data_IF_510651290474
#
_entry.id   IF_510651290474
#
_cell.length_a   1.000
_cell.length_b   1.000
_cell.length_c   1.000
_cell.angle_alpha   90.00
_cell.angle_beta   90.00
_cell.angle_gamma   90.00
#
_symmetry.space_group_name_H-M   'P 1'
#
loop_
_entity.id
_entity.type
_entity.pdbx_description
1 polymer ?
#
# COMPACT_ATOMS: atom_id res chain seq x y z
N UNK A 1 -8.77 3.10 -9.46
CA UNK A 1 -7.53 2.84 -9.75
C UNK A 1 -7.48 2.41 -11.17
N UNK A 2 -7.71 3.29 -12.02
CA UNK A 2 -7.66 3.76 -13.61
C UNK A 2 -6.27 4.39 -13.44
N UNK A 3 -5.91 5.03 -12.26
CA UNK A 3 -4.94 6.02 -12.60
C UNK A 3 -3.57 5.17 -12.19
N UNK A 4 -3.65 3.95 -11.50
CA UNK A 4 -2.46 3.24 -10.88
C UNK A 4 -1.10 3.33 -12.42
N UNK A 5 -0.37 3.07 -11.98
CA UNK A 5 1.58 3.25 -13.01
C UNK A 5 1.17 1.58 -13.35
N UNK A 6 1.31 2.23 -14.85
CA UNK A 6 1.63 0.54 -15.69
C UNK A 6 3.23 -0.31 -15.60
N UNK A 7 3.55 0.48 -15.30
CA UNK A 7 4.99 -0.20 -14.29
C UNK A 7 5.15 0.54 -13.07
N UNK A 8 5.83 -0.13 -11.94
CA UNK A 8 5.80 0.17 -10.83
C UNK A 8 7.47 -0.45 -10.68
N UNK A 9 7.78 0.87 -9.61
CA UNK A 9 9.58 -0.42 -9.65
C UNK A 9 10.06 -0.86 -10.45
N UNK A 10 10.18 -0.78 -11.91
CA UNK A 10 10.85 -1.76 -12.51
C UNK A 10 9.97 -2.96 -13.27
N UNK A 11 8.88 -3.44 -12.34
CA UNK A 11 7.71 -3.84 -13.16
C UNK A 11 6.51 -3.64 -13.72
N UNK A 12 6.55 -4.51 -14.82
CA UNK A 12 4.90 -4.16 -15.77
C UNK A 12 3.91 -5.13 -14.61
N UNK A 13 2.82 -4.23 -14.89
CA UNK A 13 1.54 -4.29 -14.74
C UNK A 13 0.43 -5.63 -15.30
N UNK A 14 0.08 -6.54 -14.74
CA UNK A 14 -0.28 -7.98 -14.67
C UNK A 14 -1.79 -8.18 -14.81
N UNK A 15 -2.44 -8.64 -15.61
CA UNK A 15 -3.74 -8.64 -15.87
C UNK A 15 -4.16 -9.31 -14.19
N UNK A 16 -5.17 -8.79 -13.31
CA UNK A 16 -5.78 -9.34 -12.61
C UNK A 16 -7.06 -9.90 -12.38
N UNK A 17 -7.94 -10.81 -11.63
CA UNK A 17 -9.46 -11.32 -12.14
C UNK A 17 -9.99 -10.74 -11.12
N UNK A 18 -9.52 -10.03 -10.50
CA UNK A 18 -10.86 -8.93 -9.36
C UNK A 18 -10.40 -7.35 -9.70
N UNK A 19 -11.94 -7.02 -9.46
CA UNK A 19 -11.80 -5.61 -10.00
C UNK A 19 -11.72 -4.23 -9.31
N UNK A 20 -11.42 -4.80 -7.65
CA UNK A 20 -10.46 -3.79 -7.04
C UNK A 20 -9.34 -4.31 -6.87
N UNK A 21 -8.73 -5.38 -7.47
CA UNK A 21 -6.98 -5.36 -7.03
C UNK A 21 -5.90 -5.04 -8.19
N UNK A 22 -4.90 -4.78 -7.93
CA UNK A 22 -3.74 -4.92 -9.39
C UNK A 22 -3.09 -5.59 -8.57
N UNK A 23 -2.05 -6.12 -10.05
CA UNK A 23 -0.44 -6.32 -9.50
C UNK A 23 0.55 -6.11 -10.87
N UNK A 24 2.18 -6.31 -10.22
CA UNK A 24 2.80 -5.77 -11.38
C UNK A 24 3.94 -7.06 -10.93
N UNK A 25 4.69 -7.24 -11.83
CA UNK A 25 5.77 -8.49 -11.80
C UNK A 25 5.25 -9.89 -11.64
N UNK A 26 6.92 -10.37 -11.03
CA UNK A 26 6.60 -11.78 -10.80
C UNK A 26 7.87 -11.76 -9.95
N UNK A 27 7.78 -12.16 -8.76
CA UNK A 27 6.86 -12.36 -7.41
C UNK A 27 6.05 -10.97 -7.57
N UNK A 28 4.74 -11.28 -7.09
CA UNK A 28 4.08 -9.84 -7.52
C UNK A 28 3.90 -9.01 -6.14
N UNK A 29 4.28 -7.86 -6.42
CA UNK A 29 3.76 -6.58 -5.90
C UNK A 29 1.93 -6.19 -6.17
N UNK A 30 1.21 -6.03 -5.23
CA UNK A 30 -0.26 -6.47 -5.27
C UNK A 30 -1.22 -5.16 -4.32
N UNK A 31 -2.30 -4.26 -4.45
CA UNK A 31 -2.84 -3.24 -4.52
C UNK A 31 -4.25 -3.84 -4.33
N UNK A 32 -4.72 -3.66 -3.12
CA UNK A 32 -6.32 -3.81 -2.99
C UNK A 32 -6.69 -2.91 -2.47
N UNK A 33 -7.90 -2.54 -2.94
CA UNK A 33 -9.29 -1.44 -2.32
C UNK A 33 -10.14 -1.82 -1.86
N UNK A 34 -10.60 -1.30 -0.59
CA UNK A 34 -12.08 -2.02 -0.26
C UNK A 34 -11.61 -2.88 0.72
N UNK A 35 -10.35 -2.83 1.22
CA UNK A 35 -10.38 -3.52 2.77
C UNK A 35 -10.63 -2.55 3.98
N UNK A 36 -11.30 -3.19 4.99
CA UNK A 36 -11.66 -2.53 6.43
C UNK A 36 -10.51 -1.73 6.89
N UNK A 37 -10.90 -0.15 6.98
CA UNK A 37 -10.17 0.51 7.68
C UNK A 37 -9.84 -0.32 8.71
N UNK A 38 -8.33 0.09 9.22
CA UNK A 38 -7.97 0.13 10.49
C UNK A 38 -8.43 1.17 11.90
N UNK A 39 -9.03 -0.13 12.63
CA UNK A 39 -9.07 0.82 13.72
C UNK A 39 -7.82 1.56 14.35
N UNK A 40 -7.88 2.75 15.56
CA UNK A 40 -6.73 3.50 15.93
C UNK A 40 -5.95 2.45 16.28
N UNK A 41 -4.58 2.62 16.16
CA UNK A 41 -3.20 1.98 16.47
C UNK A 41 -2.08 2.27 16.63
N UNK A 42 -1.74 1.60 17.74
CA UNK A 42 -0.20 2.22 18.07
C UNK A 42 0.91 1.20 17.11
N UNK A 43 0.57 0.55 16.02
CA UNK A 43 1.53 0.49 14.91
C UNK A 43 2.29 1.08 14.33
N UNK A 44 3.19 0.72 13.83
CA UNK A 44 4.19 1.54 13.26
C UNK A 44 3.41 2.39 12.12
N UNK A 45 3.18 3.55 11.90
CA UNK A 45 2.68 4.45 10.78
C UNK A 45 3.71 5.12 10.22
N UNK A 46 3.31 5.44 8.93
CA UNK A 46 4.46 6.30 8.08
C UNK A 46 3.55 7.34 7.22
N UNK A 47 4.18 8.47 6.78
CA UNK A 47 3.60 9.21 5.90
C UNK A 47 4.22 9.48 4.79
N UNK A 48 3.58 9.32 3.51
CA UNK A 48 4.28 9.00 2.59
C UNK A 48 3.69 10.42 1.42
N UNK A 49 4.40 11.40 1.01
CA UNK A 49 3.91 12.79 0.45
C UNK A 49 3.70 12.20 -0.79
N UNK A 50 2.62 12.13 -2.06
CA UNK A 50 2.70 11.53 -2.88
C UNK A 50 3.04 12.82 -3.86
N UNK A 51 3.21 12.38 -5.48
CA UNK A 51 3.61 13.56 -5.84
C UNK A 51 3.03 14.90 -6.50
N UNK A 52 1.89 14.29 -6.08
CA UNK A 52 0.84 16.05 -5.89
C UNK A 52 0.72 16.75 -4.76
N UNK A 53 1.41 16.32 -3.67
CA UNK A 53 1.61 17.01 -2.24
C UNK A 53 0.53 16.03 -1.46
N UNK A 54 -0.04 15.52 -1.94
CA UNK A 54 -0.91 14.71 -0.89
C UNK A 54 -0.04 13.77 -0.19
N UNK A 55 -0.04 13.89 1.76
CA UNK A 55 0.18 12.77 2.52
C UNK A 55 -0.77 11.71 2.40
N UNK A 56 -0.73 10.74 2.81
CA UNK A 56 -1.12 9.58 2.55
C UNK A 56 -0.27 8.55 3.99
N UNK A 57 -0.99 7.82 4.94
CA UNK A 57 -0.59 7.38 6.05
C UNK A 57 -0.70 6.68 5.85
N UNK A 58 0.01 5.11 6.24
CA UNK A 58 0.38 3.77 6.12
C UNK A 58 1.11 3.26 7.41
N UNK A 59 0.12 2.32 7.60
CA UNK A 59 0.42 1.65 8.67
C UNK A 59 1.45 0.38 7.98
N UNK A 60 2.58 -0.21 8.67
CA UNK A 60 3.91 -0.75 7.95
C UNK A 60 3.54 -2.23 8.92
N UNK A 61 3.68 -3.26 8.48
CA UNK A 61 3.68 -4.71 8.63
C UNK A 61 4.59 -5.05 7.98
N UNK A 62 5.86 -5.94 8.96
CA UNK A 62 6.96 -6.53 8.07
C UNK A 62 7.27 -7.77 8.87
N UNK A 63 6.95 -9.53 8.14
CA UNK A 63 7.45 -10.51 8.91
C UNK A 63 7.00 -11.29 7.54
N UNK A 64 7.79 -12.95 7.61
CA UNK A 64 7.49 -13.89 7.02
C UNK A 64 5.86 -14.14 7.16
N UNK A 65 5.03 -14.11 8.02
CA UNK A 65 3.74 -13.93 7.89
C UNK A 65 3.20 -13.12 7.18
N UNK A 66 3.48 -12.26 6.47
CA UNK A 66 2.36 -11.36 5.31
C UNK A 66 2.13 -12.06 3.86
N UNK A 67 1.09 -12.96 4.42
CA UNK A 67 -0.06 -14.01 3.49
C UNK A 67 -0.19 -12.95 2.62
N UNK A 68 -0.42 -12.82 1.16
CA UNK A 68 -1.31 -12.10 0.36
C UNK A 68 -3.10 -12.49 0.54
N UNK A 69 -3.58 -11.80 0.59
CA UNK A 69 -5.04 -12.58 0.38
C UNK A 69 -6.03 -11.88 -0.56
N UNK A 70 -6.28 -13.30 -1.31
CA UNK A 70 -6.70 -12.97 -2.20
C UNK A 70 -6.25 -13.94 -3.31
N UNK A 71 -7.15 -14.21 -4.76
CA UNK A 71 -6.77 -15.37 -5.95
C UNK A 71 -5.43 -14.85 -6.48
N UNK A 72 -4.90 -13.60 -5.99
CA UNK A 72 -3.38 -13.63 -6.91
C UNK A 72 -2.45 -13.53 -5.95
N UNK A 73 -2.93 -13.98 -4.68
CA UNK A 73 -1.62 -13.87 -3.53
C UNK A 73 -0.75 -14.45 -3.41
N UNK A 74 0.64 -14.67 -3.84
CA UNK A 74 2.12 -15.20 -3.41
C UNK A 74 2.23 -15.64 -2.25
N UNK A 75 2.84 -16.58 -1.89
CA UNK A 75 2.89 -17.28 -0.23
C UNK A 75 4.63 -17.40 -0.69
N UNK A 76 5.24 -17.35 -0.88
CA UNK A 76 6.59 -16.43 -1.00
C UNK A 76 6.84 -15.47 0.78
N UNK A 77 7.67 -16.23 1.14
CA UNK A 77 8.16 -15.52 2.81
C UNK A 77 9.03 -14.06 2.39
N UNK A 78 8.86 -12.99 3.60
CA UNK A 78 9.38 -11.41 2.93
C UNK A 78 9.01 -10.47 2.67
N UNK A 79 7.54 -10.46 2.96
CA UNK A 79 6.61 -9.27 1.94
C UNK A 79 6.54 -8.06 3.61
N UNK A 80 6.88 -6.68 2.85
CA UNK A 80 6.15 -5.82 3.20
C UNK A 80 4.65 -5.35 3.08
N UNK A 81 3.71 -5.26 4.14
CA UNK A 81 2.30 -5.27 3.83
C UNK A 81 2.68 -3.68 4.70
N UNK A 82 1.30 -2.33 3.84
CA UNK A 82 1.30 -0.97 3.82
C UNK A 82 -0.36 -1.12 3.51
N UNK A 83 -1.04 -0.64 4.98
CA UNK A 83 -2.32 -0.36 4.55
C UNK A 83 -2.58 1.17 5.13
N UNK A 84 -3.16 1.66 4.28
CA UNK A 84 -3.52 3.18 4.85
C UNK A 84 -4.56 3.18 5.85
N UNK A 85 -4.20 4.13 6.46
CA UNK A 85 -4.52 4.53 7.85
C UNK A 85 -5.39 5.92 7.56
N UNK A 86 -6.71 5.94 8.39
CA UNK A 86 -7.84 7.51 7.72
C UNK A 86 -8.33 7.34 6.63
N UNK A 87 -8.24 6.28 5.90
CA UNK A 87 -8.93 6.45 4.67
C UNK A 87 -10.04 5.52 4.70
N UNK A 88 -10.86 6.03 3.85
CA UNK A 88 -12.44 4.76 3.52
C UNK A 88 -12.57 4.92 1.89
N UNK A 89 -12.57 3.85 1.82
CA UNK A 89 -12.36 2.78 2.30
C UNK A 89 -10.78 2.42 2.03
N UNK A 90 -9.99 1.59 2.89
CA UNK A 90 -8.57 1.37 3.43
C UNK A 90 -8.11 0.58 2.18
N UNK A 91 -6.67 0.70 1.55
CA UNK A 91 -6.04 0.33 0.29
C UNK A 91 -4.79 -0.71 1.03
N UNK A 92 -4.84 -2.02 0.56
CA UNK A 92 -3.78 -2.59 1.30
C UNK A 92 -2.98 -2.98 0.26
N UNK A 93 -1.19 -2.37 0.32
CA UNK A 93 -0.60 -2.95 -0.70
C UNK A 93 0.88 -4.17 -0.45
N UNK A 94 0.58 -4.91 -1.05
CA UNK A 94 1.99 -6.23 -0.85
C UNK A 94 3.08 -5.92 -1.33
N UNK A 95 4.09 -5.82 -0.73
CA UNK A 95 5.78 -5.51 -1.74
C UNK A 95 6.40 -6.86 -1.51
N UNK A 96 7.01 -7.55 -2.17
CA UNK A 96 8.31 -8.94 -1.81
C UNK A 96 9.42 -8.12 -2.05
N UNK A 97 10.27 -9.00 -0.61
CA UNK A 97 11.20 -8.09 -0.53
C UNK A 97 12.17 -8.06 -1.47
N UNK A 98 12.28 -8.38 -2.95
CA UNK A 98 12.93 -8.18 -3.78
C UNK A 98 12.32 -6.73 -4.58
N UNK A 99 11.85 -6.28 -4.55
CA UNK A 99 11.42 -5.24 -4.49
C UNK A 99 11.34 -3.85 -3.57
N UNK A 100 11.21 -4.37 -1.99
CA UNK A 100 11.57 -3.50 -0.71
C UNK A 100 12.79 -2.70 -1.02
N UNK A 101 13.64 -3.57 -1.60
CA UNK A 101 15.45 -3.65 -1.39
C UNK A 101 15.79 -2.09 -0.71
N UNK A 102 15.50 -0.95 -2.00
CA UNK A 102 16.12 0.33 -1.38
C UNK A 102 15.13 1.66 -0.73
N UNK A 103 14.40 1.07 -1.49
CA UNK A 103 13.22 1.99 -1.23
C UNK A 103 11.48 1.98 -1.25
N UNK A 104 10.80 0.78 -0.41
CA UNK A 104 9.55 0.56 -0.15
C UNK A 104 8.90 1.72 -0.89
N UNK A 105 9.33 2.51 0.34
CA UNK A 105 8.27 4.12 0.04
C UNK A 105 8.51 4.77 -1.02
N UNK A 106 8.91 4.75 -2.45
CA UNK A 106 9.00 5.37 -3.33
C UNK A 106 8.48 4.57 -4.14
N UNK A 107 8.08 3.56 -4.44
CA UNK A 107 6.60 2.74 -4.94
C UNK A 107 5.04 3.20 -3.88
N UNK A 108 5.06 3.91 -2.98
CA UNK A 108 4.28 4.33 -2.47
C UNK A 108 3.79 5.42 -2.56
N UNK A 109 4.97 6.16 -3.58
CA UNK A 109 4.82 7.76 -4.06
C UNK A 109 4.51 7.92 -5.40
N UNK A 110 4.42 6.28 -6.08
CA UNK A 110 4.18 6.67 -7.33
C UNK A 110 2.81 5.82 -7.12
N UNK A 111 2.23 4.97 -6.31
CA UNK A 111 0.71 4.72 -6.41
C UNK A 111 0.28 5.73 -5.63
N UNK A 112 0.37 6.77 -4.84
CA UNK A 112 0.19 7.64 -4.27
C UNK A 112 -1.17 8.98 -5.13
N UNK A 113 -1.05 8.74 -6.40
CA UNK A 113 -1.98 9.48 -7.39
C UNK A 113 -3.42 8.62 -7.49
N UNK A 114 -3.45 6.98 -6.89
CA UNK A 114 -3.92 6.33 -7.53
C UNK A 114 -5.00 6.04 -6.04
N UNK A 115 -4.31 6.13 -4.74
CA UNK A 115 -4.64 5.76 -3.16
C UNK A 115 -4.84 7.26 -2.89
N UNK A 116 -5.26 8.36 -3.23
CA UNK A 116 -5.48 9.63 -3.43
C UNK A 116 -6.93 9.79 -3.43
N UNK A 117 -7.26 8.90 -4.57
CA UNK A 117 -8.47 8.93 -4.47
C UNK A 117 -9.80 8.63 -4.00
N UNK A 118 -9.35 8.32 -2.63
CA UNK A 118 -10.04 7.33 -1.21
C UNK A 118 -10.33 8.57 -0.46
N UNK A 119 -11.65 8.53 0.29
CA UNK A 119 -11.93 9.61 0.88
C UNK A 119 -11.11 9.84 2.11
N UNK A 120 -10.41 10.28 2.85
CA UNK A 120 -9.26 10.61 4.18
C UNK A 120 -9.97 11.26 5.47
N UNK A 121 -11.30 10.62 5.74
CA UNK A 121 -11.63 11.51 7.28
C UNK A 121 -10.84 11.28 8.19
N UNK A 122 -9.91 10.51 8.37
CA UNK A 122 -8.61 10.53 9.65
C UNK A 122 -7.32 10.76 8.95
N UNK A 123 -6.35 10.97 9.99
CA UNK A 123 -4.72 11.32 9.49
C UNK A 123 -3.98 10.79 10.46
N UNK A 124 -2.78 10.10 10.42
CA UNK A 124 -2.13 9.84 11.79
C UNK A 124 -1.48 11.04 12.32
N UNK A 125 -1.15 10.88 13.75
CA UNK A 125 -1.04 12.12 14.35
C UNK A 125 0.29 12.04 14.61
N UNK A 126 1.20 13.17 14.67
CA UNK A 126 2.62 13.00 14.72
C UNK A 126 2.93 13.85 16.03
N UNK A 127 3.95 13.09 16.87
CA UNK A 127 4.49 13.79 18.23
C UNK A 127 4.46 14.97 18.31
N UNK A 128 4.00 16.28 17.65
CA UNK A 128 3.79 17.56 17.44
C UNK A 128 2.48 17.98 18.03
N UNK A 129 1.32 16.62 17.60
CA UNK A 129 -0.08 16.91 18.02
C UNK A 129 -0.46 16.75 19.06
N UNK A 130 0.14 16.16 20.26
CA UNK A 130 0.01 15.55 21.44
C UNK A 130 0.77 16.46 22.54
N UNK A 131 0.06 17.54 22.47
CA UNK A 131 0.32 18.95 23.66
C UNK A 131 -0.75 19.49 24.28
#
# INVERSE_FOLDING_TARGET
MRSAPIVLAGAERRATNSQASLAWGDPAITLRCGVTPPPPTDERCIAVTAADGTSIDWIVAENDDVVGTGPDADTERGRFRFTTYGREPAIEVIVPVEYAGTEATALLVDLGPAVALTDAPRTCLDLSDVS
#
